data_IF_280155319079
#
_entry.id   IF_280155319079
#
_cell.length_a   1.000
_cell.length_b   1.000
_cell.length_c   1.000
_cell.angle_alpha   90.00
_cell.angle_beta   90.00
_cell.angle_gamma   90.00
#
_symmetry.space_group_name_H-M   'P 1'
#
loop_
_entity.id
_entity.type
_entity.pdbx_description
1 polymer ?
#
# COMPACT_ATOMS: atom_id res chain seq x y z
N UNK A 1 -9.84 -8.97 0.57
CA UNK A 1 -8.97 -8.19 1.26
C UNK A 1 -9.10 -6.80 0.78
N UNK A 2 -9.06 -6.18 1.72
CA UNK A 2 -9.14 -4.23 1.05
C UNK A 2 -7.84 -3.94 0.97
N UNK A 3 -7.89 -2.90 0.01
CA UNK A 3 -6.49 -2.14 -0.61
C UNK A 3 -6.05 -1.84 0.53
N UNK A 4 -6.49 -1.17 1.92
CA UNK A 4 -5.76 -0.67 3.01
C UNK A 4 -4.89 -1.82 3.40
N UNK A 5 -5.64 -2.81 4.06
CA UNK A 5 -5.32 -4.04 4.45
C UNK A 5 -4.16 -4.46 4.33
N UNK A 6 -4.20 -4.95 3.04
CA UNK A 6 -2.94 -5.26 2.31
C UNK A 6 -1.96 -4.80 1.91
N UNK A 7 -1.97 -3.03 1.79
CA UNK A 7 -1.11 -2.34 2.04
C UNK A 7 -0.50 -2.55 3.39
N UNK A 8 -1.13 -2.70 4.40
CA UNK A 8 -0.71 -2.54 5.66
C UNK A 8 0.22 -3.72 6.03
N UNK A 9 -0.25 -4.91 5.75
CA UNK A 9 0.68 -6.46 5.46
C UNK A 9 1.68 -6.11 4.87
N UNK A 10 1.78 -5.63 3.65
CA UNK A 10 3.21 -5.45 2.85
C UNK A 10 4.14 -4.34 3.55
N UNK A 11 3.49 -3.51 3.76
CA UNK A 11 4.47 -2.68 4.84
C UNK A 11 5.15 -3.14 6.08
N UNK A 12 3.74 -3.61 6.79
CA UNK A 12 4.62 -4.26 7.81
C UNK A 12 6.06 -5.78 7.81
N UNK A 13 6.11 -6.29 6.86
CA UNK A 13 6.49 -7.15 6.06
C UNK A 13 7.98 -6.31 5.61
N UNK A 14 7.94 -5.27 5.73
CA UNK A 14 9.07 -4.65 4.81
C UNK A 14 9.23 -3.80 6.08
N UNK A 15 8.78 -3.87 7.61
CA UNK A 15 9.57 -3.21 8.40
C UNK A 15 9.19 -1.75 8.46
N UNK A 16 8.11 -1.05 7.83
CA UNK A 16 8.14 0.24 7.42
C UNK A 16 6.95 0.81 8.40
N UNK A 17 7.25 1.83 8.57
CA UNK A 17 6.07 2.79 9.74
C UNK A 17 5.06 3.43 8.30
N UNK A 18 4.37 3.58 8.62
CA UNK A 18 3.07 4.80 7.99
C UNK A 18 4.10 6.17 7.38
N UNK A 19 4.66 6.75 8.59
CA UNK A 19 5.37 8.07 7.93
C UNK A 19 6.56 7.68 6.93
N UNK A 20 7.44 6.37 6.99
CA UNK A 20 7.87 6.07 6.27
C UNK A 20 7.59 5.84 4.59
N UNK A 21 6.56 5.25 4.70
CA UNK A 21 6.15 4.96 3.19
C UNK A 21 5.16 6.17 3.03
N UNK A 22 5.16 7.29 3.45
CA UNK A 22 4.48 8.32 3.33
C UNK A 22 5.72 9.42 2.58
N UNK A 23 6.71 9.19 3.02
CA UNK A 23 7.92 9.87 2.33
C UNK A 23 8.47 9.36 0.91
N UNK A 24 8.46 7.51 1.07
CA UNK A 24 9.09 7.15 0.12
C UNK A 24 7.97 7.15 -1.24
N UNK A 25 7.01 7.51 -1.07
CA UNK A 25 6.11 7.83 -2.09
C UNK A 25 6.03 9.27 -2.18
N UNK A 26 6.33 9.89 -1.84
CA UNK A 26 5.96 11.55 -1.90
C UNK A 26 4.91 12.08 -1.77
N UNK A 27 4.22 11.55 -0.41
CA UNK A 27 2.86 11.75 -0.35
C UNK A 27 2.44 12.52 1.07
N UNK A 28 1.86 12.97 1.25
CA UNK A 28 1.57 14.17 2.19
C UNK A 28 1.48 13.37 3.49
N UNK A 29 1.79 13.69 4.05
CA UNK A 29 1.55 13.26 5.77
C UNK A 29 0.26 12.71 6.29
N UNK A 30 0.58 11.02 6.57
CA UNK A 30 -0.96 10.83 7.03
C UNK A 30 -1.60 10.27 5.99
N UNK A 31 -1.17 10.30 4.69
CA UNK A 31 -1.97 9.66 3.19
C UNK A 31 -1.79 8.20 3.46
N UNK A 32 -1.06 7.76 4.35
CA UNK A 32 -1.04 5.66 4.29
C UNK A 32 -2.00 6.07 5.40
N UNK A 33 -1.67 6.27 6.20
CA UNK A 33 -2.92 6.44 7.26
C UNK A 33 -4.43 6.10 6.86
N UNK A 34 -4.60 7.35 6.12
CA UNK A 34 -6.34 7.14 5.52
C UNK A 34 -6.20 6.07 4.42
N UNK A 35 -5.07 5.50 4.04
CA UNK A 35 -5.32 4.43 3.00
C UNK A 35 -5.48 3.01 3.96
N UNK A 36 -4.86 2.99 4.88
CA UNK A 36 -4.82 1.84 5.65
C UNK A 36 -6.93 1.73 6.40
N UNK A 37 -6.92 2.99 6.59
CA UNK A 37 -8.51 3.14 7.43
C UNK A 37 -9.55 2.84 6.22
N UNK A 38 -9.18 3.25 5.04
CA UNK A 38 -10.78 3.01 4.44
C UNK A 38 -10.83 4.42 4.04
N UNK A 39 -10.70 5.74 4.01
CA UNK A 39 -11.20 7.12 3.61
C UNK A 39 -9.96 6.82 3.07
N UNK A 40 -9.56 6.43 1.90
CA UNK A 40 -8.64 7.13 0.94
C UNK A 40 -8.27 5.92 0.04
N UNK A 41 -8.32 5.87 -1.47
CA UNK A 41 -7.63 4.74 -2.32
C UNK A 41 -6.29 5.65 -2.92
N UNK A 42 -5.41 5.02 -2.99
CA UNK A 42 -4.60 5.98 -4.37
C UNK A 42 -4.73 5.91 -5.59
N UNK A 43 -4.68 6.55 -6.10
CA UNK A 43 -4.70 7.12 -7.44
C UNK A 43 -3.44 5.96 -8.22
N UNK A 44 -4.44 5.71 -9.59
CA UNK A 44 -4.36 4.66 -10.62
C UNK A 44 -2.57 4.86 -10.45
N UNK A 45 -2.16 6.14 -11.09
CA UNK A 45 -1.12 6.01 -11.74
C UNK A 45 0.22 5.75 -10.85
N UNK A 46 -0.43 5.59 -9.02
CA UNK A 46 0.54 5.39 -8.13
C UNK A 46 0.48 3.77 -7.85
N UNK A 47 -0.40 3.33 -8.23
CA UNK A 47 -0.67 1.64 -7.87
C UNK A 47 0.63 0.66 -8.25
N UNK A 48 0.81 1.06 -10.05
CA UNK A 48 2.50 0.56 -10.30
C UNK A 48 3.84 0.24 -9.07
N UNK A 49 3.69 2.15 -9.23
CA UNK A 49 5.06 2.09 -8.23
C UNK A 49 4.86 1.47 -6.70
N UNK A 50 3.54 0.86 -6.22
CA UNK A 50 3.49 0.36 -4.78
C UNK A 50 3.41 -0.66 -4.92
N UNK A 51 3.21 -1.74 -6.50
CA UNK A 51 3.08 -3.17 -6.28
C UNK A 51 5.08 -3.32 -6.68
N UNK A 52 5.17 -2.28 -7.13
CA UNK A 52 7.17 -2.41 -7.83
C UNK A 52 8.06 -2.55 -6.23
N UNK A 53 7.51 -1.53 -5.80
CA UNK A 53 7.90 -1.15 -4.48
C UNK A 53 8.02 -2.26 -3.31
N UNK A 54 7.06 -3.07 -3.74
CA UNK A 54 6.65 -4.18 -2.68
C UNK A 54 6.82 -5.79 -3.18
N UNK A 55 7.24 -5.62 -4.35
CA UNK A 55 7.89 -6.71 -5.37
C UNK A 55 6.61 -8.08 -5.42
N UNK A 56 5.76 -7.04 -5.66
CA UNK A 56 4.56 -7.82 -6.06
C UNK A 56 3.68 -7.59 -7.57
N UNK A 57 3.22 -8.19 -7.99
CA UNK A 57 2.55 -7.83 -9.17
C UNK A 57 1.34 -7.25 -9.07
N UNK A 58 1.06 -6.05 -10.17
CA UNK A 58 -0.01 -4.77 -10.08
C UNK A 58 -1.44 -5.89 -10.09
N UNK A 59 -1.89 -7.06 -10.56
CA UNK A 59 -2.59 -7.10 -9.96
C UNK A 59 -2.97 -8.29 -9.12
N UNK A 60 -1.89 -8.35 -8.34
CA UNK A 60 -2.51 -9.25 -7.09
C UNK A 60 -2.29 -7.77 -5.96
N UNK A 61 -1.88 -6.59 -5.81
CA UNK A 61 -2.06 -5.69 -5.26
C UNK A 61 -3.80 -5.09 -5.01
N UNK A 62 -3.95 -4.95 -6.52
CA UNK A 62 -5.38 -4.69 -6.75
C UNK A 62 -6.53 -5.97 -6.78
N UNK A 63 -6.23 -7.31 -6.24
CA UNK A 63 -6.81 -8.28 -5.87
C UNK A 63 -7.80 -8.26 -4.51
N UNK A 64 -8.91 -8.92 -4.56
CA UNK A 64 -9.45 -8.45 -3.34
C UNK A 64 -9.19 -9.81 -2.46
N UNK A 65 -8.33 -10.58 -2.88
CA UNK A 65 -7.89 -12.27 -2.17
C UNK A 65 -6.81 -11.99 -0.96
N UNK A 66 -6.90 -12.48 -0.39
CA UNK A 66 -5.91 -12.70 1.02
C UNK A 66 -4.08 -12.51 0.01
N UNK A 67 -3.36 -12.08 0.75
CA UNK A 67 -2.09 -11.76 0.33
C UNK A 67 -1.71 -13.47 0.89
N UNK A 68 -0.33 -14.23 0.18
CA UNK A 68 -0.24 -15.71 0.30
C UNK A 68 1.33 -14.98 0.28
N UNK A 69 1.87 -15.56 1.74
CA UNK A 69 3.22 -15.85 2.05
C UNK A 69 4.17 -16.58 1.26
#
# INVERSE_FOLDING_TARGET
MSFGTKFRILREKKGMSRTSCDEVFHLMHGTVSCWENGYKVPEEELLPDIADFFGIMLRDLLSTEPITC
#
